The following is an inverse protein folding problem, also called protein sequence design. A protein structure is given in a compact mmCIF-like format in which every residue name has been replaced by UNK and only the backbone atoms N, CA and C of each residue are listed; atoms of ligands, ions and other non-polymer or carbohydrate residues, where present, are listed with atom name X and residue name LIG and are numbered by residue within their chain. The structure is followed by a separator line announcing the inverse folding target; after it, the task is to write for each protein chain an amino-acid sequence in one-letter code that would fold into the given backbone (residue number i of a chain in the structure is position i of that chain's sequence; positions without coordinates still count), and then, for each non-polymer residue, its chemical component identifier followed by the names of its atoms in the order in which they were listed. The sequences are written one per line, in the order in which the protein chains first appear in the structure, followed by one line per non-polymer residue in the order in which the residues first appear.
data_IF_869484831632
#
_entry.id   IF_869484831632
#
_cell.length_a   1.000
_cell.length_b   1.000
_cell.length_c   1.000
_cell.angle_alpha   90.00
_cell.angle_beta   90.00
_cell.angle_gamma   90.00
#
_symmetry.space_group_name_H-M   'P 1'
#
loop_
_entity.id
_entity.type
_entity.pdbx_description
1 polymer ?
#
# COMPACT_ATOMS: atom_id res chain seq x y z
N UNK A 1 -5.70 41.33 15.77
CA UNK A 1 -4.89 40.14 16.37
C UNK A 1 -4.69 39.72 14.92
N UNK A 2 -3.61 38.81 14.57
CA UNK A 2 -3.20 38.12 13.15
C UNK A 2 -4.30 37.24 13.56
N UNK A 3 -4.61 37.16 12.04
CA UNK A 3 -5.75 35.44 11.93
C UNK A 3 -4.95 34.60 12.26
N UNK A 4 -5.73 33.44 12.94
CA UNK A 4 -5.34 31.98 12.79
C UNK A 4 -4.87 31.84 11.73
N UNK A 5 -3.52 30.96 11.50
CA UNK A 5 -3.30 30.11 10.31
C UNK A 5 -3.90 28.81 10.25
N UNK A 6 -3.52 28.40 9.02
CA UNK A 6 -4.29 27.20 9.10
C UNK A 6 -3.66 26.17 9.59
N UNK A 7 -2.52 26.20 9.95
CA UNK A 7 -1.99 25.44 10.56
C UNK A 7 -2.55 25.12 12.17
N UNK A 8 -2.44 26.31 12.52
CA UNK A 8 -3.40 26.47 14.03
C UNK A 8 -4.53 26.23 13.79
N UNK A 9 -5.70 26.19 13.33
CA UNK A 9 -6.70 25.69 12.93
C UNK A 9 -6.54 24.49 12.75
N UNK A 10 -5.91 23.91 12.70
CA UNK A 10 -5.72 22.01 12.05
C UNK A 10 -5.16 21.81 13.32
N UNK A 11 -4.49 22.74 14.27
CA UNK A 11 -4.39 22.20 15.25
C UNK A 11 -5.69 22.09 16.65
N UNK A 12 -6.05 22.95 16.59
CA UNK A 12 -7.62 23.16 17.31
C UNK A 12 -8.13 22.45 16.95
N UNK A 13 -8.49 21.70 15.76
CA UNK A 13 -9.79 20.67 15.51
C UNK A 13 -8.94 19.69 16.23
N UNK A 14 -7.78 19.22 15.91
CA UNK A 14 -7.38 17.80 16.38
C UNK A 14 -7.57 17.90 18.04
N UNK A 15 -7.22 18.98 18.62
CA UNK A 15 -7.31 19.03 20.33
C UNK A 15 -8.51 18.85 20.42
N UNK A 16 -9.22 19.61 20.25
CA UNK A 16 -10.74 19.49 20.34
C UNK A 16 -11.34 17.72 19.99
N UNK A 17 -11.28 16.68 19.14
CA UNK A 17 -10.98 15.99 18.46
C UNK A 17 -10.62 14.81 19.77
N UNK A 18 -9.69 15.13 20.20
CA UNK A 18 -8.91 14.20 21.21
C UNK A 18 -9.54 14.21 22.63
N UNK A 19 -9.58 15.77 23.02
CA UNK A 19 -10.15 16.27 24.32
C UNK A 19 -11.85 15.19 24.26
N UNK A 20 -12.43 15.05 23.47
CA UNK A 20 -14.05 14.73 23.21
C UNK A 20 -13.92 13.08 22.74
N UNK A 21 -12.66 12.20 23.05
CA UNK A 21 -12.95 10.86 22.52
C UNK A 21 -13.17 10.42 20.91
N UNK A 22 -13.20 11.62 20.15
CA UNK A 22 -13.46 11.30 18.59
C UNK A 22 -12.30 10.49 18.18
N UNK A 23 -12.96 9.36 16.87
CA UNK A 23 -11.88 8.70 16.69
C UNK A 23 -11.02 9.60 15.45
N UNK A 24 -9.76 8.95 15.33
CA UNK A 24 -9.06 10.07 13.99
C UNK A 24 -9.94 9.67 12.80
N UNK A 25 -10.50 9.45 11.95
CA UNK A 25 -11.59 9.23 11.31
C UNK A 25 -12.57 10.19 11.40
N UNK A 26 -12.78 10.44 13.04
CA UNK A 26 -14.23 11.16 13.05
C UNK A 26 -13.25 12.64 12.96
N UNK A 27 -12.33 12.76 13.51
CA UNK A 27 -11.32 14.13 13.23
C UNK A 27 -11.28 14.36 12.13
N UNK A 28 -10.94 13.58 10.82
CA UNK A 28 -11.04 13.43 9.68
C UNK A 28 -12.01 14.33 8.96
N UNK A 29 -13.22 13.72 9.39
CA UNK A 29 -14.69 14.39 8.44
C UNK A 29 -15.00 15.16 8.99
N UNK A 30 -14.85 15.71 10.24
CA UNK A 30 -14.91 17.19 10.80
C UNK A 30 -13.80 17.98 9.94
N UNK A 31 -12.85 17.76 10.15
CA UNK A 31 -11.24 18.53 9.63
C UNK A 31 -12.02 19.07 7.94
N UNK A 32 -11.93 18.36 6.72
CA UNK A 32 -12.84 18.34 5.44
C UNK A 32 -13.69 18.88 5.47
N UNK A 33 -14.91 18.95 6.63
CA UNK A 33 -16.06 19.53 6.18
C UNK A 33 -15.71 21.02 6.65
N UNK A 34 -14.73 21.83 7.79
CA UNK A 34 -14.46 22.85 7.64
C UNK A 34 -13.49 23.88 6.76
N UNK A 35 -12.84 22.44 6.62
CA UNK A 35 -11.84 23.13 5.21
C UNK A 35 -13.03 23.33 3.56
N UNK A 36 -13.90 22.39 3.67
CA UNK A 36 -14.53 22.57 2.51
C UNK A 36 -16.17 23.79 2.79
N UNK A 37 -16.12 24.52 4.00
CA UNK A 37 -16.62 25.50 4.59
C UNK A 37 -16.21 26.98 4.14
N UNK A 38 -14.72 27.20 4.56
CA UNK A 38 -14.24 28.16 4.43
C UNK A 38 -12.75 28.08 4.37
N UNK A 39 -11.82 26.70 3.60
CA UNK A 39 -10.37 26.84 3.75
C UNK A 39 -10.13 27.31 5.23
N UNK A 40 -10.66 26.89 6.25
CA UNK A 40 -10.37 26.94 7.40
C UNK A 40 -9.90 28.50 7.59
N UNK A 41 -10.15 29.46 7.45
CA UNK A 41 -10.43 30.82 7.53
C UNK A 41 -12.17 31.27 8.59
N UNK A 42 -11.42 32.04 9.46
CA UNK A 42 -11.96 32.24 11.02
C UNK A 42 -12.70 33.57 10.76
N UNK A 43 -12.38 34.07 9.57
CA UNK A 43 -13.25 35.67 9.22
C UNK A 43 -13.82 35.42 7.38
N UNK A 44 -14.04 34.29 7.53
CA UNK A 44 -15.07 33.89 5.80
C UNK A 44 -16.39 34.19 6.46
N UNK A 45 -16.83 35.20 5.45
CA UNK A 45 -18.37 35.40 5.50
C UNK A 45 -18.85 34.65 4.56
N UNK A 46 -20.22 33.90 4.39
CA UNK A 46 -21.22 33.67 3.02
C UNK A 46 -21.33 34.90 2.11
N UNK A 47 -21.23 34.83 0.91
CA UNK A 47 -21.92 35.56 0.01
C UNK A 47 -22.99 36.34 0.52
N UNK A 48 -24.03 35.50 1.38
CA UNK A 48 -24.66 36.84 2.02
C UNK A 48 -24.97 36.76 3.66
N UNK A 49 -24.10 37.16 4.20
CA UNK A 49 -23.70 37.58 5.15
C UNK A 49 -24.71 36.93 6.03
N UNK A 50 -25.10 35.96 6.17
CA UNK A 50 -25.66 34.89 7.02
C UNK A 50 -24.99 34.21 7.73
N UNK A 51 -24.18 33.45 7.31
CA UNK A 51 -22.86 32.45 7.92
C UNK A 51 -21.33 33.09 8.15
N UNK A 52 -20.61 32.75 9.53
CA UNK A 52 -19.43 33.27 9.57
C UNK A 52 -18.40 32.21 9.97
N UNK A 53 -17.18 32.27 9.55
CA UNK A 53 -15.69 31.67 10.74
C UNK A 53 -16.03 29.93 9.88
N UNK A 54 -15.13 29.41 10.51
CA UNK A 54 -14.01 28.04 9.83
C UNK A 54 -15.37 27.19 9.88
N UNK A 55 -16.08 27.10 10.27
CA UNK A 55 -17.54 25.91 10.06
C UNK A 55 -18.63 26.66 9.60
N UNK A 56 -18.95 28.27 8.85
CA UNK A 56 -19.86 28.58 8.37
C UNK A 56 -21.08 28.60 9.26
N UNK A 57 -21.03 29.41 10.31
CA UNK A 57 -21.94 29.36 11.44
C UNK A 57 -22.81 30.33 11.39
N UNK A 58 -24.52 29.85 12.02
CA UNK A 58 -25.52 31.23 11.56
C UNK A 58 -25.21 31.88 13.18
N UNK A 59 -26.69 32.58 13.47
CA UNK A 59 -26.93 33.67 14.48
C UNK A 59 -27.16 32.48 15.69
N UNK A 60 -27.08 31.26 15.68
CA UNK A 60 -27.20 30.01 16.57
C UNK A 60 -26.17 30.03 17.50
N UNK A 61 -25.35 30.18 17.36
CA UNK A 61 -23.92 30.11 17.91
C UNK A 61 -23.06 31.51 18.14
N UNK A 62 -23.18 31.51 19.64
CA UNK A 62 -23.05 32.50 20.49
C UNK A 62 -22.04 33.44 19.87
N UNK A 63 -20.62 32.64 20.07
CA UNK A 63 -19.35 33.14 19.93
C UNK A 63 -18.86 32.61 18.62
N UNK A 64 -19.54 32.56 17.83
CA UNK A 64 -19.26 32.74 15.98
C UNK A 64 -18.34 33.35 15.64
N UNK A 65 -18.06 35.01 16.96
CA UNK A 65 -16.91 36.28 16.30
C UNK A 65 -16.06 35.66 17.30
N UNK A 66 -15.46 35.13 18.38
CA UNK A 66 -14.15 34.89 19.23
C UNK A 66 -13.14 34.15 19.05
N UNK A 67 -13.13 34.34 17.80
CA UNK A 67 -11.88 33.87 16.84
C UNK A 67 -12.16 31.86 16.66
N UNK A 68 -11.28 31.47 15.51
CA UNK A 68 -11.26 29.90 15.49
C UNK A 68 -11.72 28.79 16.33
N UNK A 69 -10.59 29.30 17.78
CA UNK A 69 -11.06 28.25 18.32
C UNK A 69 -12.69 27.68 19.14
N UNK A 70 -13.20 28.93 19.84
CA UNK A 70 -14.30 29.00 19.55
C UNK A 70 -15.52 28.51 18.81
N UNK A 71 -15.10 29.27 17.75
CA UNK A 71 -15.92 28.60 16.19
C UNK A 71 -16.04 27.13 16.49
N UNK A 72 -14.68 26.27 16.39
CA UNK A 72 -14.56 24.98 16.56
C UNK A 72 -15.38 24.32 17.58
N UNK A 73 -14.85 24.76 18.82
CA UNK A 73 -15.47 24.09 19.69
C UNK A 73 -16.75 24.22 20.13
N UNK A 74 -17.68 25.22 19.25
CA UNK A 74 -19.07 25.00 19.33
C UNK A 74 -19.66 24.08 17.77
N UNK A 75 -18.61 23.93 17.00
CA UNK A 75 -19.37 23.00 16.27
C UNK A 75 -18.90 21.60 16.79
N UNK A 76 -18.09 20.80 17.73
CA UNK A 76 -18.29 20.33 18.09
C UNK A 76 -19.27 19.80 19.33
N UNK A 77 -19.91 21.16 19.94
CA UNK A 77 -20.93 20.94 20.94
C UNK A 77 -22.18 20.79 20.29
N UNK A 78 -22.88 21.38 18.96
CA UNK A 78 -23.63 21.03 18.04
C UNK A 78 -23.57 19.17 17.37
N UNK A 79 -21.97 19.48 16.88
CA UNK A 79 -22.03 17.42 16.54
C UNK A 79 -22.35 16.70 17.34
N UNK A 80 -21.91 16.64 19.09
CA UNK A 80 -21.80 15.97 19.76
C UNK A 80 -23.49 15.47 20.14
N UNK A 81 -24.40 16.92 20.07
CA UNK A 81 -25.80 16.70 20.38
C UNK A 81 -26.36 15.71 18.73
N UNK A 82 -25.76 16.14 17.74
CA UNK A 82 -26.38 15.20 16.69
C UNK A 82 -26.27 14.30 16.66
N UNK A 83 -24.84 13.55 17.27
CA UNK A 83 -24.60 12.40 16.78
C UNK A 83 -25.45 11.37 18.20
N UNK A 84 -26.11 11.66 19.11
CA UNK A 84 -27.09 11.97 20.20
C UNK A 84 -28.51 12.00 19.33
N UNK A 85 -28.54 12.51 18.78
CA UNK A 85 -30.48 12.60 18.43
C UNK A 85 -31.13 11.21 17.78
N UNK A 86 -32.00 11.32 18.13
CA UNK A 86 -32.88 9.78 17.16
C UNK A 86 -32.92 10.46 15.86
N UNK A 87 -32.55 9.28 15.14
CA UNK A 87 -32.38 9.36 13.59
C UNK A 87 -30.63 9.93 13.02
N UNK A 88 -29.75 9.89 14.43
CA UNK A 88 -28.38 10.06 14.24
C UNK A 88 -27.98 8.49 13.34
N UNK A 89 -26.87 8.77 12.08
CA UNK A 89 -26.34 7.70 11.96
C UNK A 89 -25.23 6.83 12.47
N UNK A 90 -24.47 6.12 12.22
CA UNK A 90 -23.21 5.28 12.81
C UNK A 90 -21.91 6.06 11.87
N UNK A 91 -22.49 6.58 10.48
CA UNK A 91 -21.53 7.44 9.83
C UNK A 91 -21.45 9.17 9.97
N UNK A 92 -20.69 9.37 10.75
CA UNK A 92 -20.10 10.59 11.14
C UNK A 92 -20.34 11.80 9.91
N UNK A 93 -20.11 11.26 8.54
CA UNK A 93 -20.43 12.40 7.75
C UNK A 93 -21.59 12.60 7.17
N UNK A 94 -22.83 11.57 7.11
CA UNK A 94 -24.28 11.57 6.85
C UNK A 94 -24.71 12.46 8.30
N UNK A 95 -23.81 12.66 9.70
CA UNK A 95 -24.38 13.27 10.92
C UNK A 95 -23.96 14.79 10.45
N UNK A 96 -23.05 15.06 10.29
CA UNK A 96 -22.26 16.13 9.98
C UNK A 96 -23.04 16.84 8.66
N UNK A 97 -23.51 16.52 7.55
CA UNK A 97 -24.39 16.90 6.37
C UNK A 97 -25.68 17.00 6.74
N UNK A 98 -26.34 16.41 7.64
CA UNK A 98 -27.85 16.62 7.75
C UNK A 98 -27.55 18.17 9.30
N UNK A 99 -26.48 18.22 9.91
CA UNK A 99 -26.64 18.98 10.89
C UNK A 99 -26.61 20.38 10.02
N UNK A 100 -24.92 20.16 8.92
CA UNK A 100 -25.26 21.23 8.65
C UNK A 100 -25.95 21.85 7.29
N UNK A 101 -26.68 20.91 6.33
CA UNK A 101 -27.05 21.01 5.63
C UNK A 101 -29.16 21.50 5.83
N UNK A 102 -29.68 20.40 6.91
CA UNK A 102 -30.98 19.92 6.99
C UNK A 102 -30.96 20.18 8.73
N UNK A 103 -30.52 20.80 9.29
CA UNK A 103 -30.87 20.67 10.93
C UNK A 103 -32.28 20.33 11.33
N UNK A 104 -33.34 20.66 10.26
CA UNK A 104 -34.71 20.38 10.85
C UNK A 104 -35.13 19.11 10.56
N UNK A 105 -34.40 18.47 9.46
CA UNK A 105 -34.97 17.38 8.97
C UNK A 105 -34.82 16.16 10.19
N UNK A 106 -35.84 15.37 9.91
CA UNK A 106 -36.09 14.21 11.39
C UNK A 106 -34.67 12.69 11.40
N UNK A 107 -34.23 12.92 9.90
CA UNK A 107 -32.75 12.22 10.39
C UNK A 107 -31.92 12.58 9.05
N UNK A 108 -30.39 11.49 10.16
CA UNK A 108 -28.94 11.71 8.49
C UNK A 108 -29.64 10.67 7.65
N UNK A 109 -30.12 10.12 7.29
CA UNK A 109 -30.83 9.09 6.50
C UNK A 109 -31.95 9.39 5.79
N UNK A 110 -32.73 10.31 6.52
CA UNK A 110 -33.74 10.88 5.76
C UNK A 110 -33.49 12.29 4.89
N UNK A 111 -32.23 12.79 5.06
CA UNK A 111 -31.29 13.64 5.00
C UNK A 111 -30.52 13.24 3.39
N UNK A 112 -30.03 11.87 3.70
CA UNK A 112 -29.04 11.31 2.75
C UNK A 112 -30.16 10.50 1.51
N UNK A 113 -31.37 10.81 1.52
CA UNK A 113 -32.45 9.92 0.53
C UNK A 113 -33.00 11.06 -0.28
N UNK A 114 -33.47 12.40 0.41
CA UNK A 114 -34.04 13.13 0.13
C UNK A 114 -33.19 15.18 -0.14
N UNK A 115 -31.89 14.88 0.59
CA UNK A 115 -30.61 16.00 0.48
C UNK A 115 -30.11 16.01 -0.52
N UNK A 116 -28.86 17.24 -0.21
CA UNK A 116 -27.87 17.50 -1.57
C UNK A 116 -27.12 16.49 -1.34
N UNK A 117 -27.08 15.27 -1.54
CA UNK A 117 -26.47 14.46 -1.41
C UNK A 117 -24.50 14.73 -2.34
N UNK A 118 -24.69 15.51 -3.66
CA UNK A 118 -23.27 16.15 -3.67
C UNK A 118 -22.45 16.80 -2.46
N UNK A 119 -22.81 17.47 -1.67
CA UNK A 119 -22.10 18.07 -0.44
C UNK A 119 -21.50 16.65 0.10
N UNK A 120 -21.77 15.58 0.43
CA UNK A 120 -21.07 14.68 0.47
C UNK A 120 -19.89 14.57 0.17
N UNK A 121 -19.92 14.48 -1.31
CA UNK A 121 -18.38 14.72 -2.34
C UNK A 121 -17.96 15.76 -2.34
N UNK A 122 -18.56 16.84 -2.06
CA UNK A 122 -17.32 18.11 -2.11
C UNK A 122 -16.82 17.89 -0.51
N UNK A 123 -17.39 17.45 0.96
CA UNK A 123 -16.36 17.45 1.84
C UNK A 123 -15.82 16.66 1.76
N UNK A 124 -15.85 15.24 1.15
CA UNK A 124 -15.07 13.59 1.44
C UNK A 124 -13.83 14.28 -0.09
N UNK A 125 -14.04 15.44 -1.21
CA UNK A 125 -12.91 16.04 -2.05
C UNK A 125 -11.95 16.47 -0.98
N UNK A 126 -12.06 17.26 0.09
CA UNK A 126 -11.20 17.71 0.53
C UNK A 126 -10.04 16.92 1.58
N UNK A 127 -10.36 15.31 2.02
CA UNK A 127 -9.78 14.58 2.71
C UNK A 127 -8.10 14.64 2.31
N UNK A 128 -7.61 14.74 0.78
CA UNK A 128 -6.45 14.70 0.71
C UNK A 128 -5.59 15.99 0.93
N UNK A 129 -6.41 17.20 1.02
CA UNK A 129 -6.31 18.37 1.41
C UNK A 129 -5.49 18.53 3.05
N UNK A 130 -6.26 18.18 3.94
CA UNK A 130 -6.66 18.02 5.34
C UNK A 130 -5.84 17.03 6.01
N UNK A 131 -5.85 15.81 5.35
CA UNK A 131 -4.76 14.79 5.72
C UNK A 131 -3.62 14.82 6.06
N UNK A 132 -2.61 15.65 5.28
CA UNK A 132 -1.61 16.10 6.23
C UNK A 132 -1.09 16.98 7.40
N UNK A 133 -2.40 17.47 7.82
CA UNK A 133 -2.69 18.30 8.40
C UNK A 133 -2.88 17.31 9.90
N UNK A 134 -3.76 16.42 9.42
CA UNK A 134 -4.33 15.56 10.60
C UNK A 134 -2.98 14.90 10.60
N UNK A 135 -2.29 14.57 10.43
CA UNK A 135 -0.76 13.37 10.68
C UNK A 135 0.30 14.20 11.15
N UNK A 136 0.26 15.32 11.24
CA UNK A 136 0.89 16.28 11.92
C UNK A 136 1.08 16.15 12.80
N UNK A 137 -0.40 16.02 13.73
CA UNK A 137 -0.98 16.63 15.01
C UNK A 137 -1.75 15.26 15.34
N UNK A 138 -1.95 14.24 14.39
CA UNK A 138 -2.38 12.93 15.11
C UNK A 138 -1.81 11.90 14.08
N UNK A 139 -0.71 11.55 14.33
CA UNK A 139 -0.27 10.59 13.69
C UNK A 139 -0.83 9.03 13.94
N UNK A 140 -1.27 8.65 12.92
CA UNK A 140 -1.87 7.31 13.09
C UNK A 140 -1.10 5.90 13.48
N UNK A 141 -1.01 5.89 15.22
CA UNK A 141 -0.35 5.02 15.88
C UNK A 141 -1.78 3.88 16.27
N UNK A 142 -1.93 2.87 15.93
CA UNK A 142 -2.59 1.44 16.25
C UNK A 142 -4.07 1.67 16.37
N UNK A 143 -4.94 1.08 15.51
CA UNK A 143 -6.29 0.62 16.58
C UNK A 143 -7.32 0.61 15.03
N UNK A 144 -7.56 -0.69 15.00
CA UNK A 144 -8.56 -1.13 14.00
C UNK A 144 -9.60 0.01 13.00
N UNK A 145 -9.49 -0.38 12.07
CA UNK A 145 -9.91 0.02 10.86
C UNK A 145 -11.32 -0.07 10.48
N UNK A 146 -12.47 0.64 10.33
CA UNK A 146 -12.97 0.92 9.09
C UNK A 146 -12.78 1.99 8.21
N UNK A 147 -11.77 1.74 7.29
CA UNK A 147 -11.68 3.09 6.32
C UNK A 147 -11.91 3.30 5.74
N UNK A 148 -12.81 4.27 5.11
CA UNK A 148 -13.62 4.48 3.98
C UNK A 148 -12.15 3.90 2.42
N UNK A 149 -12.97 3.44 1.45
CA UNK A 149 -12.00 2.93 0.91
C UNK A 149 -11.18 3.78 0.24
N UNK A 150 -9.96 3.43 0.35
CA UNK A 150 -8.78 4.47 -0.35
C UNK A 150 -9.12 4.47 -1.40
N UNK A 151 -8.44 5.43 -2.19
CA UNK A 151 -8.44 5.83 -3.83
C UNK A 151 -7.60 4.86 -4.43
N UNK A 152 -6.31 4.39 -3.85
CA UNK A 152 -5.40 3.28 -4.24
C UNK A 152 -5.57 2.24 -2.60
N UNK A 153 -6.01 1.28 -2.90
CA UNK A 153 -5.70 -0.11 -2.01
C UNK A 153 -4.53 -0.96 -1.71
N UNK A 154 -3.75 -0.63 -1.17
CA UNK A 154 -2.63 -0.91 -0.74
C UNK A 154 -2.34 -2.19 -0.36
N UNK A 155 -3.68 -2.90 0.65
CA UNK A 155 -3.78 -3.63 1.43
C UNK A 155 -3.07 -3.53 2.79
N UNK A 156 -2.87 -2.40 2.83
CA UNK A 156 -1.98 -2.10 4.04
C UNK A 156 -2.84 -2.78 5.14
N UNK A 157 -2.08 -3.43 6.62
CA UNK A 157 -2.86 -3.65 7.44
C UNK A 157 -2.14 -3.03 8.40
N UNK A 158 -1.30 -2.50 8.28
CA UNK A 158 -0.29 -2.10 9.10
C UNK A 158 0.37 -0.87 9.04
N UNK A 159 0.63 0.44 9.98
CA UNK A 159 0.95 1.75 9.64
C UNK A 159 2.08 1.43 10.80
N UNK A 160 3.74 1.59 10.39
CA UNK A 160 5.14 1.72 11.32
C UNK A 160 5.69 2.28 11.13
N UNK A 161 5.68 3.78 10.61
CA UNK A 161 6.34 4.63 10.81
C UNK A 161 7.20 4.81 11.87
N UNK A 162 8.79 4.63 11.30
CA UNK A 162 9.71 4.46 12.95
C UNK A 162 10.16 6.09 13.23
N UNK A 163 11.41 6.01 13.87
CA UNK A 163 11.72 7.60 13.99
C UNK A 163 13.48 7.56 13.31
N UNK A 164 13.59 8.08 12.68
CA UNK A 164 15.38 8.21 12.31
C UNK A 164 15.64 9.97 12.66
N UNK A 165 16.78 10.18 13.39
CA UNK A 165 16.91 11.34 13.84
C UNK A 165 17.82 11.93 12.34
N UNK A 166 18.10 11.45 11.31
CA UNK A 166 18.40 11.95 10.38
C UNK A 166 17.65 11.96 9.20
N UNK A 167 16.25 11.72 9.16
CA UNK A 167 15.09 11.97 7.98
C UNK A 167 15.22 13.39 8.54
N UNK A 168 14.53 13.62 7.33
CA UNK A 168 14.37 15.77 7.07
C UNK A 168 12.91 16.22 8.08
N UNK A 169 13.06 17.50 7.91
CA UNK A 169 11.60 17.61 8.71
C UNK A 169 10.15 17.47 7.96
N UNK A 170 9.83 17.48 6.86
CA UNK A 170 9.48 17.53 5.58
C UNK A 170 9.07 15.81 5.03
N UNK A 171 9.79 14.70 5.93
CA UNK A 171 9.94 13.27 5.69
C UNK A 171 9.46 12.77 7.20
N UNK A 172 8.80 11.63 6.72
CA UNK A 172 8.09 10.59 8.42
C UNK A 172 8.94 9.21 7.95
N UNK A 173 9.24 8.94 9.21
CA UNK A 173 10.06 7.93 9.74
C UNK A 173 12.07 7.43 9.47
N UNK A 174 11.53 6.11 8.87
CA UNK A 174 12.97 6.33 8.16
C UNK A 174 12.77 6.60 6.65
N UNK A 175 13.01 7.52 6.49
CA UNK A 175 12.16 7.98 5.27
C UNK A 175 14.32 8.66 4.12
N UNK A 176 14.33 8.94 3.29
CA UNK A 176 15.38 8.97 2.38
C UNK A 176 14.99 10.82 2.06
N UNK A 177 13.75 11.32 2.66
CA UNK A 177 12.93 12.44 2.20
C UNK A 177 11.83 12.45 1.29
N UNK A 178 11.99 13.63 0.71
CA UNK A 178 10.63 13.77 -0.36
C UNK A 178 11.28 13.01 -1.71
N UNK A 179 10.40 12.59 -2.15
CA UNK A 179 10.05 12.27 -4.06
C UNK A 179 9.66 12.72 -4.76
N UNK A 180 10.95 13.33 -5.74
CA UNK A 180 10.74 13.86 -6.78
C UNK A 180 9.86 13.24 -7.88
N UNK A 181 10.04 12.05 -8.09
CA UNK A 181 9.29 11.60 -9.13
C UNK A 181 9.20 10.25 -8.97
N UNK A 182 7.79 9.44 -9.28
CA UNK A 182 7.61 8.01 -9.04
C UNK A 182 7.54 7.59 -10.23
N UNK A 183 8.54 6.99 -10.76
CA UNK A 183 8.30 5.42 -12.57
C UNK A 183 8.45 4.37 -11.72
N UNK A 184 8.94 3.61 -11.14
CA UNK A 184 9.18 2.34 -10.83
C UNK A 184 8.48 1.85 -9.67
N UNK A 185 8.24 0.70 -9.61
CA UNK A 185 7.92 0.09 -8.04
C UNK A 185 9.16 -1.51 -8.46
N UNK A 186 9.54 -1.22 -7.46
CA UNK A 186 10.48 -2.30 -7.29
C UNK A 186 10.60 -3.16 -6.08
N UNK A 187 10.48 -4.59 -6.69
CA UNK A 187 10.29 -5.66 -5.97
C UNK A 187 11.57 -5.70 -5.25
N UNK A 188 11.61 -6.61 -3.91
CA UNK A 188 12.55 -6.89 -3.06
C UNK A 188 12.90 -8.04 -2.12
N UNK A 189 13.88 -8.87 -1.97
CA UNK A 189 13.56 -9.86 -1.04
C UNK A 189 14.21 -9.19 0.07
N UNK A 190 14.00 -10.09 1.48
CA UNK A 190 14.77 -9.84 2.45
C UNK A 190 15.81 -10.73 3.10
N UNK A 191 15.85 -11.20 2.12
CA UNK A 191 17.33 -12.27 2.73
C UNK A 191 17.53 -12.94 3.95
N UNK A 192 16.00 -12.83 4.59
CA UNK A 192 16.27 -13.79 5.91
C UNK A 192 14.39 -14.28 6.61
N UNK A 193 14.42 -15.11 7.11
CA UNK A 193 13.20 -15.64 7.80
C UNK A 193 12.62 -14.77 8.54
N UNK A 194 11.70 -14.15 8.69
CA UNK A 194 11.01 -13.31 9.16
C UNK A 194 9.60 -12.37 8.87
N UNK A 195 8.73 -12.52 9.72
CA UNK A 195 7.59 -11.43 9.37
C UNK A 195 7.69 -9.96 8.54
N UNK A 196 6.58 -9.47 7.92
CA UNK A 196 6.30 -8.38 7.85
C UNK A 196 6.93 -7.06 9.07
N UNK A 197 6.49 -7.27 10.20
CA UNK A 197 6.16 -6.82 11.35
C UNK A 197 7.66 -6.46 11.81
N UNK A 198 8.20 -8.01 11.59
CA UNK A 198 9.27 -7.73 12.20
C UNK A 198 10.87 -7.39 11.09
N UNK A 199 10.54 -7.02 10.00
CA UNK A 199 11.10 -6.28 8.98
C UNK A 199 10.54 -4.84 9.12
N UNK A 200 9.52 -4.47 9.21
CA UNK A 200 9.31 -2.71 9.68
C UNK A 200 10.38 -2.41 11.09
N UNK A 201 10.01 -3.46 11.96
CA UNK A 201 10.94 -3.14 12.98
C UNK A 201 12.07 -2.97 12.99
N UNK A 202 13.10 -3.82 12.44
CA UNK A 202 13.90 -4.00 11.62
C UNK A 202 14.80 -2.24 11.10
N UNK A 203 13.92 -1.84 10.21
CA UNK A 203 13.86 -1.04 9.22
C UNK A 203 13.81 0.11 10.26
N UNK A 204 12.98 0.24 10.82
CA UNK A 204 12.59 1.33 12.05
C UNK A 204 13.91 1.55 12.89
N UNK A 205 14.24 0.30 13.16
CA UNK A 205 15.99 0.75 14.00
C UNK A 205 16.75 0.82 13.51
N UNK A 206 16.85 0.38 12.03
CA UNK A 206 18.19 0.27 11.40
C UNK A 206 19.15 1.22 11.35
N UNK A 207 18.88 3.01 11.82
CA UNK A 207 19.58 3.90 11.77
C UNK A 207 20.17 3.80 13.42
N UNK A 208 20.02 2.63 14.43
CA UNK A 208 21.17 2.58 15.48
C UNK A 208 21.76 1.74 14.89
N UNK A 209 21.92 0.86 14.04
CA UNK A 209 22.60 -0.29 13.70
C UNK A 209 23.63 0.19 12.66
N UNK A 210 23.40 0.77 11.85
CA UNK A 210 23.81 1.22 10.69
C UNK A 210 24.02 2.50 10.40
N UNK A 211 24.08 3.37 11.33
CA UNK A 211 23.78 5.01 11.16
C UNK A 211 24.18 5.95 9.65
N UNK A 212 25.18 4.99 9.26
CA UNK A 212 25.74 5.81 7.51
C UNK A 212 25.11 5.05 7.03
N UNK A 213 24.42 3.99 6.42
CA UNK A 213 24.27 3.50 6.00
C UNK A 213 22.03 2.73 6.43
N UNK A 214 21.36 3.56 6.63
CA UNK A 214 19.95 3.30 7.62
C UNK A 214 19.15 1.99 6.34
N UNK A 215 18.64 1.33 6.51
CA UNK A 215 17.88 0.46 5.32
C UNK A 215 16.18 0.83 5.77
N UNK A 216 15.94 0.67 4.78
CA UNK A 216 14.26 0.74 4.79
C UNK A 216 13.35 0.91 3.50
N UNK A 217 12.08 0.28 3.75
CA UNK A 217 11.03 0.46 2.40
C UNK A 217 9.94 1.19 2.59
N UNK A 218 9.12 1.36 1.66
CA UNK A 218 7.78 2.02 1.66
C UNK A 218 7.10 0.83 2.33
N UNK A 219 6.98 -0.62 1.67
CA UNK A 219 5.89 -1.63 2.52
C UNK A 219 6.76 -2.74 2.46
N UNK A 220 6.80 -3.44 3.86
CA UNK A 220 6.93 -4.76 4.03
C UNK A 220 5.66 -5.76 3.82
N UNK A 221 5.99 -6.97 3.06
CA UNK A 221 4.54 -7.68 3.28
C UNK A 221 5.09 -9.18 3.44
N UNK A 222 4.15 -10.15 3.85
CA UNK A 222 4.02 -11.48 3.89
C UNK A 222 2.87 -12.03 3.78
N UNK A 223 2.44 -12.88 4.53
CA UNK A 223 1.10 -13.22 3.92
C UNK A 223 0.20 -13.12 4.25
N UNK A 224 -0.04 -12.21 6.00
CA UNK A 224 -0.39 -11.99 6.45
C UNK A 224 -0.63 -10.48 5.99
N UNK A 225 0.11 -9.74 6.23
CA UNK A 225 0.15 -8.48 6.57
C UNK A 225 0.90 -7.77 5.46
N UNK A 226 0.59 -6.57 5.09
CA UNK A 226 1.20 -5.45 4.70
C UNK A 226 1.73 -4.33 5.65
N UNK A 227 2.83 -3.76 5.88
CA UNK A 227 3.33 -3.06 6.35
C UNK A 227 3.27 -1.49 5.87
N UNK A 228 3.50 -0.34 6.06
CA UNK A 228 3.61 1.04 5.49
C UNK A 228 4.54 1.09 6.52
N UNK A 229 6.08 1.01 6.20
CA UNK A 229 7.07 1.64 6.91
C UNK A 229 7.48 2.85 6.54
N UNK A 230 7.52 3.21 5.42
CA UNK A 230 7.65 5.19 4.81
C UNK A 230 6.58 5.14 3.44
N UNK A 231 5.80 6.34 3.84
CA UNK A 231 5.06 6.74 3.18
C UNK A 231 5.04 6.40 1.74
N UNK A 232 4.19 5.45 1.16
CA UNK A 232 4.20 5.32 -0.18
C UNK A 232 4.69 6.63 -1.12
N UNK A 233 4.53 7.34 -0.71
CA UNK A 233 4.81 8.63 -1.69
C UNK A 233 6.09 9.17 -1.19
N UNK A 234 6.48 9.11 -0.12
CA UNK A 234 8.60 9.56 -0.01
C UNK A 234 9.85 8.14 -0.20
N UNK A 235 10.53 8.63 -0.59
CA UNK A 235 11.51 7.76 -0.60
C UNK A 235 12.22 7.19 0.93
N UNK A 236 12.12 5.60 0.45
CA UNK A 236 13.03 4.78 1.43
C UNK A 236 14.53 5.06 1.01
N UNK A 237 15.15 4.43 2.02
CA UNK A 237 16.43 3.34 1.88
C UNK A 237 16.52 2.23 1.44
N UNK A 238 16.31 1.88 0.30
CA UNK A 238 16.29 0.91 -0.15
C UNK A 238 17.59 0.02 -1.53
N UNK A 239 17.72 1.50 -2.25
CA UNK A 239 18.56 1.18 -3.64
C UNK A 239 18.85 1.94 -4.22
N UNK A 240 19.91 3.01 -3.08
CA UNK A 240 20.66 3.78 -3.26
C UNK A 240 20.16 5.50 -4.09
N UNK A 241 20.39 5.28 -5.30
CA UNK A 241 20.16 5.98 -6.78
C UNK A 241 18.62 6.15 -7.21
N UNK A 242 18.14 4.65 -7.02
CA UNK A 242 16.42 4.47 -7.00
C UNK A 242 15.56 4.83 -6.31
N UNK A 243 16.34 5.81 -4.85
CA UNK A 243 15.38 5.41 -3.74
C UNK A 243 14.30 6.97 -3.69
N UNK A 244 14.36 7.80 -4.89
CA UNK A 244 13.90 8.89 -5.23
C UNK A 244 13.32 8.71 -6.40
N UNK A 245 13.19 7.71 -7.01
CA UNK A 245 12.51 7.53 -8.25
C UNK A 245 11.35 6.44 -8.04
N UNK A 246 11.34 5.75 -6.77
CA UNK A 246 10.27 4.36 -7.65
C UNK A 246 9.64 3.94 -5.63
N UNK A 247 8.64 3.25 -5.71
CA UNK A 247 8.20 2.54 -4.51
C UNK A 247 8.95 1.44 -4.63
N UNK A 248 9.36 1.24 -3.12
CA UNK A 248 10.14 -0.34 -2.86
C UNK A 248 9.05 -0.70 -2.14
N UNK A 249 9.28 -2.15 -2.57
CA UNK A 249 8.17 -3.24 -1.81
C UNK A 249 9.00 -4.03 -1.07
N UNK A 250 9.26 -5.24 -0.25
CA UNK A 250 10.12 -5.91 0.45
C UNK A 250 9.34 -6.96 0.51
N UNK A 251 9.13 -8.44 0.27
CA UNK A 251 8.72 -9.64 0.37
C UNK A 251 9.37 -10.24 1.87
N UNK A 252 9.18 -9.88 3.17
CA UNK A 252 9.42 -10.65 4.17
C UNK A 252 9.46 -12.03 4.43
N UNK A 253 10.51 -12.90 5.04
CA UNK A 253 10.54 -13.99 4.60
C UNK A 253 11.04 -14.51 3.71
N UNK A 254 11.11 -13.87 2.43
CA UNK A 254 11.49 -14.58 0.95
C UNK A 254 13.10 -14.26 0.66
N UNK A 255 13.62 -15.08 -0.08
CA UNK A 255 15.02 -14.93 -0.37
C UNK A 255 15.16 -14.84 -1.88
N UNK A 256 15.99 -14.71 -2.59
CA UNK A 256 16.59 -14.26 -3.97
C UNK A 256 17.05 -15.65 -4.73
N UNK A 257 17.34 -16.73 -4.18
CA UNK A 257 17.49 -17.63 -4.89
C UNK A 257 15.90 -18.78 -4.87
N UNK A 258 15.13 -18.24 -4.34
CA UNK A 258 13.87 -19.13 -4.58
C UNK A 258 13.40 -19.24 -6.42
N UNK A 259 13.07 -20.61 -6.60
CA UNK A 259 12.67 -20.68 -7.89
C UNK A 259 11.27 -20.64 -7.71
N UNK A 260 10.31 -20.28 -9.08
CA UNK A 260 9.01 -19.89 -8.87
C UNK A 260 8.09 -21.21 -8.28
N UNK A 261 8.33 -22.66 -7.84
CA UNK A 261 7.91 -23.34 -7.73
C UNK A 261 7.99 -23.03 -5.78
N UNK A 262 8.89 -22.32 -5.18
CA UNK A 262 8.57 -21.85 -3.85
C UNK A 262 7.51 -20.49 -3.98
N UNK A 263 7.70 -19.64 -4.76
CA UNK A 263 6.94 -18.46 -4.80
C UNK A 263 5.52 -18.90 -5.02
N UNK A 264 5.56 -19.77 -5.47
CA UNK A 264 3.89 -19.94 -6.17
C UNK A 264 3.51 -21.29 -4.63
N UNK A 265 3.83 -21.53 -3.61
CA UNK A 265 4.18 -22.88 -2.74
C UNK A 265 2.57 -22.16 -2.29
N UNK A 266 1.95 -23.07 -1.68
CA UNK A 266 0.07 -22.48 -0.88
C UNK A 266 0.39 -23.52 0.72
N UNK A 267 1.61 -24.09 0.75
CA UNK A 267 1.90 -24.99 1.67
C UNK A 267 2.31 -23.91 2.64
N UNK A 268 1.27 -23.89 4.25
CA UNK A 268 2.23 -23.18 5.06
C UNK A 268 3.15 -23.82 6.01
N UNK A 269 3.03 -25.08 5.56
CA UNK A 269 3.79 -25.67 7.01
C UNK A 269 5.06 -25.29 7.86
N UNK A 270 5.88 -24.85 7.31
CA UNK A 270 6.80 -23.93 7.66
C UNK A 270 6.73 -22.41 7.90
N UNK A 271 5.34 -21.73 8.24
CA UNK A 271 4.91 -20.84 8.93
C UNK A 271 4.53 -19.35 7.60
N UNK A 272 4.92 -19.23 6.52
CA UNK A 272 4.42 -18.72 5.41
C UNK A 272 3.83 -19.55 4.08
N UNK A 273 2.74 -18.77 3.69
CA UNK A 273 2.35 -18.93 2.35
C UNK A 273 2.54 -17.95 1.25
N UNK A 274 3.25 -18.63 0.71
CA UNK A 274 4.08 -17.87 -0.31
C UNK A 274 3.62 -17.11 -1.48
N UNK A 275 2.43 -18.22 -2.13
CA UNK A 275 1.48 -17.77 -2.85
C UNK A 275 0.66 -16.72 -2.22
N UNK A 276 0.08 -16.68 -0.89
CA UNK A 276 -0.78 -15.63 -0.44
C UNK A 276 0.11 -14.41 -0.37
N UNK A 277 1.53 -14.68 -0.14
CA UNK A 277 2.44 -13.10 -0.15
C UNK A 277 2.53 -12.79 -1.50
N UNK A 278 2.99 -13.39 -2.28
CA UNK A 278 3.09 -13.23 -3.83
C UNK A 278 1.72 -12.53 -3.92
N UNK A 279 0.44 -12.86 -3.67
CA UNK A 279 -0.90 -12.11 -4.51
C UNK A 279 -0.85 -10.84 -3.42
N UNK A 280 -0.76 -10.73 -2.45
CA UNK A 280 -0.38 -9.27 -1.18
C UNK A 280 0.55 -8.85 -1.98
N UNK A 281 1.75 -8.83 -2.71
CA UNK A 281 2.80 -8.35 -3.15
C UNK A 281 2.09 -7.36 -4.30
N UNK A 282 1.02 -8.65 -5.84
CA UNK A 282 0.53 -7.81 -6.43
C UNK A 282 -0.33 -7.08 -6.42
N UNK A 283 -1.61 -6.90 -5.23
CA UNK A 283 -2.43 -5.95 -5.10
C UNK A 283 -1.72 -4.49 -4.57
N UNK A 284 -0.37 -4.27 -3.72
CA UNK A 284 0.39 -3.70 -3.33
C UNK A 284 0.85 -2.56 -4.61
N UNK A 285 1.41 -3.40 -5.41
CA UNK A 285 2.14 -3.18 -6.87
C UNK A 285 0.85 -2.42 -7.75
N UNK A 286 -0.11 -3.38 -7.40
CA UNK A 286 -1.49 -2.61 -8.95
C UNK A 286 -1.81 -1.36 -7.88
N UNK A 287 -1.79 -1.09 -6.51
CA UNK A 287 -1.87 0.12 -6.03
C UNK A 287 -1.06 1.26 -6.74
N UNK A 288 0.12 0.61 -6.39
CA UNK A 288 1.43 1.88 -6.98
C UNK A 288 0.84 2.25 -8.54
N UNK A 289 0.95 1.15 -9.18
CA UNK A 289 0.28 1.25 -10.52
C UNK A 289 -0.40 2.10 -11.05
N UNK A 290 -1.72 2.55 -9.96
CA UNK A 290 -3.16 3.56 -10.05
C UNK A 290 -2.46 4.17 -9.40
N UNK A 291 -2.23 4.31 -9.05
CA UNK A 291 -1.99 6.17 -7.95
C UNK A 291 -0.60 6.86 -8.93
N UNK A 292 -0.13 6.27 -9.34
CA UNK A 292 1.35 7.09 -9.66
C UNK A 292 1.52 7.02 -11.78
N UNK A 293 0.30 6.13 -12.00
CA UNK A 293 -0.12 6.56 -13.82
C UNK A 293 1.10 5.35 -14.20
N UNK A 294 1.54 4.18 -13.56
CA UNK A 294 2.44 3.27 -14.12
C UNK A 294 1.99 2.15 -14.90
N UNK A 295 2.52 1.28 -16.13
CA UNK A 295 2.22 0.40 -17.25
C UNK A 295 2.42 -0.73 -15.80
N UNK A 296 1.51 -1.55 -15.75
CA UNK A 296 1.87 -3.38 -15.13
C UNK A 296 2.73 -3.99 -16.57
N UNK A 297 3.84 -3.65 -16.38
CA UNK A 297 5.06 -4.33 -17.10
C UNK A 297 5.99 -4.60 -16.47
N UNK A 298 7.24 -5.13 -16.91
CA UNK A 298 8.12 -5.81 -16.60
C UNK A 298 9.30 -4.25 -17.40
N UNK A 299 9.68 -3.52 -16.76
CA UNK A 299 10.78 -2.73 -17.26
C UNK A 299 12.05 -2.83 -17.28
N UNK A 300 12.47 -4.27 -17.01
CA UNK A 300 13.78 -4.29 -16.30
C UNK A 300 13.91 -5.22 -17.30
N UNK A 301 15.29 -6.18 -17.45
CA UNK A 301 15.83 -6.69 -18.18
C UNK A 301 16.75 -7.96 -17.48
N UNK A 302 16.32 -8.44 -16.28
CA UNK A 302 17.70 -9.42 -15.52
C UNK A 302 18.76 -8.23 -14.58
N UNK A 303 18.80 -6.91 -15.17
CA UNK A 303 20.29 -6.03 -14.42
C UNK A 303 21.64 -6.32 -15.57
N UNK A 304 20.95 -6.52 -16.69
CA UNK A 304 21.42 -6.75 -17.95
C UNK A 304 22.30 -5.41 -18.53
N UNK A 305 21.49 -4.26 -18.38
CA UNK A 305 21.81 -3.05 -18.75
C UNK A 305 22.19 -2.18 -17.54
N UNK A 306 21.80 -3.06 -16.18
CA UNK A 306 21.98 -1.95 -14.97
C UNK A 306 21.30 -0.62 -14.89
N UNK A 307 20.27 -0.67 -15.62
CA UNK A 307 19.30 0.01 -15.50
C UNK A 307 17.70 -0.11 -16.02
N UNK A 308 16.81 -0.02 -15.76
CA UNK A 308 15.46 -0.63 -16.32
C UNK A 308 15.46 -0.08 -17.96
N UNK A 309 15.39 -0.41 -18.76
CA UNK A 309 14.96 -0.55 -20.38
C UNK A 309 13.80 0.13 -20.66
N UNK A 310 12.63 -0.09 -19.83
CA UNK A 310 11.40 1.02 -20.04
C UNK A 310 11.22 1.84 -19.06
N UNK A 311 11.47 3.30 -19.68
CA UNK A 311 10.90 4.17 -18.72
C UNK A 311 9.90 4.30 -17.52
N UNK A 312 9.37 3.55 -17.52
CA UNK A 312 8.12 3.26 -16.56
C UNK A 312 7.73 1.26 -15.86
N UNK A 313 7.72 1.23 -14.62
CA UNK A 313 6.98 -0.29 -14.86
C UNK A 313 7.32 -0.92 -13.12
N UNK A 314 7.15 -1.96 -13.51
CA UNK A 314 7.50 -2.54 -12.66
C UNK A 314 9.29 -3.49 -12.83
N UNK A 315 10.03 -3.19 -11.48
CA UNK A 315 11.66 -4.03 -11.68
C UNK A 315 12.21 -4.68 -11.01
N UNK A 316 12.87 -5.66 -10.91
CA UNK A 316 13.58 -6.01 -9.41
C UNK A 316 14.74 -5.07 -8.97
N UNK A 317 14.96 -4.70 -7.70
CA UNK A 317 16.53 -3.89 -7.50
C UNK A 317 17.49 -4.48 -8.14
N UNK A 318 17.82 -5.75 -8.83
CA UNK A 318 18.79 -6.10 -9.52
C UNK A 318 19.07 -5.34 -11.39
N UNK A 319 17.62 -4.95 -11.38
CA UNK A 319 17.64 -3.71 -12.65
C UNK A 319 18.51 -2.18 -13.01
N UNK A 320 18.95 -2.40 -11.62
CA UNK A 320 19.34 -1.13 -11.41
C UNK A 320 20.60 -1.44 -10.97
N UNK A 321 21.51 -2.22 -11.19
CA UNK A 321 23.10 -2.57 -11.27
C UNK A 321 23.40 -1.84 -9.86
N UNK A 322 24.71 -1.61 -9.89
CA UNK A 322 25.84 -1.17 -9.29
C UNK A 322 25.23 0.40 -8.75
N UNK A 323 23.98 0.80 -9.47
CA UNK A 323 23.84 2.40 -9.40
C UNK A 323 22.85 2.28 -8.34
N UNK A 324 21.81 0.93 -8.17
CA UNK A 324 21.09 0.62 -7.24
C UNK A 324 22.11 0.31 -5.82
N UNK A 325 23.32 -0.11 -5.62
CA UNK A 325 23.98 -0.99 -4.95
C UNK A 325 24.20 -2.15 -5.09
N UNK A 326 23.69 -2.82 -6.55
CA UNK A 326 24.09 -3.96 -7.17
C UNK A 326 23.80 -5.18 -6.49
N UNK A 327 23.13 -5.18 -5.91
CA UNK A 327 21.98 -6.49 -5.01
C UNK A 327 21.14 -7.05 -6.35
N UNK A 328 20.69 -8.17 -6.21
CA UNK A 328 20.39 -9.18 -7.29
C UNK A 328 18.69 -9.31 -7.54
N UNK A 329 18.29 -9.49 -6.11
CA UNK A 329 16.93 -9.41 -5.80
C UNK A 329 15.60 -8.60 -6.44
N UNK A 330 14.97 -9.72 -7.25
CA UNK A 330 14.27 -10.68 -6.56
C UNK A 330 14.53 -11.99 -7.07
N UNK A 331 15.75 -11.94 -8.17
CA UNK A 331 16.43 -13.27 -8.45
C UNK A 331 15.56 -13.88 -9.52
N UNK A 332 16.49 -15.16 -10.05
CA UNK A 332 15.92 -15.25 -11.26
C UNK A 332 14.56 -15.85 -11.50
N UNK A 333 14.29 -16.65 -10.31
CA UNK A 333 13.19 -17.90 -10.24
C UNK A 333 11.88 -16.62 -9.61
N UNK A 334 12.03 -15.52 -9.47
CA UNK A 334 10.82 -14.59 -9.49
C UNK A 334 9.98 -14.85 -10.54
N UNK A 335 8.42 -15.52 -10.40
CA UNK A 335 7.63 -15.56 -11.20
C UNK A 335 6.53 -14.53 -11.80
N UNK A 336 7.73 -13.52 -12.19
CA UNK A 336 7.08 -11.93 -12.96
C UNK A 336 5.98 -11.87 -13.69
N UNK A 337 5.87 -13.04 -14.66
CA UNK A 337 5.01 -13.04 -15.32
C UNK A 337 3.32 -13.29 -14.28
N UNK A 338 3.46 -14.26 -14.03
CA UNK A 338 2.45 -14.63 -13.15
C UNK A 338 2.15 -13.44 -11.91
N UNK A 339 2.97 -13.22 -11.66
CA UNK A 339 2.88 -11.71 -10.74
C UNK A 339 2.60 -11.00 -11.40
N UNK A 340 2.77 -10.28 -12.56
CA UNK A 340 2.53 -9.09 -13.58
C UNK A 340 0.72 -9.35 -14.00
N UNK A 341 0.35 -10.69 -13.93
CA UNK A 341 -1.27 -11.44 -14.39
C UNK A 341 -2.32 -10.78 -12.71
N UNK A 342 -1.80 -10.98 -11.99
CA UNK A 342 -2.24 -10.99 -10.90
C UNK A 342 -2.32 -8.87 -10.27
N UNK A 343 -1.22 -8.24 -10.71
CA UNK A 343 -1.18 -7.11 -10.32
C UNK A 343 -1.92 -6.48 -11.45
N UNK A 344 -2.27 -6.70 -12.29
CA UNK A 344 -3.68 -6.69 -14.00
C UNK A 344 -4.68 -6.71 -13.08
N UNK A 345 -5.34 -7.55 -12.71
CA UNK A 345 -6.28 -8.46 -12.31
C UNK A 345 -6.65 -7.56 -11.14
N UNK A 346 -6.07 -7.19 -10.18
CA UNK A 346 -6.07 -5.92 -9.03
C UNK A 346 -6.33 -4.23 -9.49
N UNK A 347 -5.52 -4.14 -10.81
CA UNK A 347 -5.65 -2.94 -11.65
C UNK A 347 -7.16 -2.68 -12.55
N UNK A 348 -7.88 -3.75 -12.61
CA UNK A 348 -9.42 -3.81 -12.86
C UNK A 348 -10.22 -4.89 -12.80
N UNK A 349 -10.36 -4.78 -11.45
CA UNK A 349 -11.36 -6.29 -10.96
C UNK A 349 -12.45 -6.69 -11.82
N UNK A 350 -13.36 -5.15 -12.56
CA UNK A 350 -13.84 -5.93 -14.13
C UNK A 350 -12.92 -6.58 -15.28
N UNK A 351 -13.30 -7.97 -14.62
CA UNK A 351 -12.24 -9.18 -15.59
C UNK A 351 -11.89 -8.42 -16.62
N UNK A 352 -10.21 -8.71 -17.09
CA UNK A 352 -10.22 -9.04 -18.52
C UNK A 352 -11.14 -10.53 -18.41
N UNK A 353 -11.28 -10.99 -19.68
CA UNK A 353 -11.76 -12.29 -20.42
C UNK A 353 -9.91 -12.96 -20.01
N UNK A 354 -10.44 -14.08 -19.47
CA UNK A 354 -9.54 -15.43 -19.18
C UNK A 354 -8.70 -15.41 -20.63
N UNK A 355 -6.94 -14.82 -21.21
CA UNK A 355 -6.38 -15.00 -21.95
C UNK A 355 -7.35 -16.72 -23.00
N UNK A 356 -7.75 -16.70 -23.37
CA UNK A 356 -8.17 -18.53 -23.82
C UNK A 356 -7.31 -19.42 -23.78
N UNK A 357 -7.09 -20.33 -22.87
CA UNK A 357 -6.87 -21.66 -22.02
C UNK A 357 -5.60 -22.01 -23.26
N UNK A 358 -4.46 -21.34 -22.92
CA UNK A 358 -3.45 -21.98 -24.11
C UNK A 358 -3.91 -23.59 -24.33
N UNK A 359 -3.88 -23.83 -25.49
CA UNK A 359 -4.17 -25.01 -25.94
C UNK A 359 -2.83 -25.47 -25.98
N UNK A 360 -2.28 -26.66 -25.62
CA UNK A 360 -1.25 -27.33 -25.33
C UNK A 360 -1.04 -27.97 -26.53
N UNK A 361 0.13 -27.87 -27.40
CA UNK A 361 1.28 -27.58 -27.41
C UNK A 361 1.36 -25.37 -28.09
N UNK A 362 0.28 -25.44 -28.60
CA UNK A 362 0.17 -24.66 -29.49
C UNK A 362 0.32 -23.04 -29.58
N UNK A 363 -0.36 -22.72 -28.25
CA UNK A 363 -0.28 -21.39 -27.75
C UNK A 363 0.63 -20.95 -26.55
N UNK A 364 1.97 -21.84 -26.56
CA UNK A 364 2.88 -21.93 -25.63
C UNK A 364 3.88 -21.21 -26.53
N UNK A 365 4.70 -20.68 -25.94
CA UNK A 365 6.14 -20.24 -26.64
C UNK A 365 7.10 -21.04 -26.98
N UNK A 366 7.99 -21.45 -27.25
CA UNK A 366 9.12 -22.04 -27.98
C UNK A 366 10.35 -21.90 -25.83
N UNK A 367 10.30 -21.12 -24.96
CA UNK A 367 10.47 -20.94 -23.88
C UNK A 367 9.60 -21.90 -23.15
N UNK A 368 8.56 -21.61 -23.18
CA UNK A 368 7.54 -22.70 -22.40
C UNK A 368 7.52 -23.65 -22.77
N UNK A 369 7.59 -23.87 -23.98
CA UNK A 369 7.66 -25.57 -24.53
C UNK A 369 8.87 -25.98 -23.74
N UNK A 370 10.20 -25.64 -24.30
CA UNK A 370 11.35 -25.85 -23.39
C UNK A 370 11.15 -25.97 -21.97
N UNK A 371 10.69 -25.45 -21.08
CA UNK A 371 10.66 -25.48 -19.87
C UNK A 371 9.63 -26.43 -19.06
N UNK A 372 8.31 -26.46 -19.71
CA UNK A 372 7.76 -27.40 -19.68
C UNK A 372 8.24 -29.56 -19.99
N UNK A 373 8.93 -29.48 -21.44
CA UNK A 373 9.91 -30.52 -22.01
C UNK A 373 11.26 -30.98 -21.01
N UNK A 374 11.67 -29.48 -20.30
CA UNK A 374 12.86 -29.96 -18.55
C UNK A 374 11.92 -30.30 -17.80
N UNK A 375 11.47 -29.75 -17.83
CA UNK A 375 10.75 -30.19 -16.19
C UNK A 375 9.53 -31.70 -16.10
N UNK A 376 9.58 -32.02 -17.92
CA UNK A 376 9.18 -33.25 -17.68
C UNK A 376 9.76 -35.26 -17.89
N UNK A 377 11.47 -33.87 -18.44
CA UNK A 377 12.48 -35.10 -18.63
C UNK A 377 13.61 -34.95 -17.86
N UNK A 378 13.55 -33.90 -16.92
CA UNK A 378 14.79 -33.75 -15.91
C UNK A 378 15.37 -34.91 -15.13
N UNK A 379 16.03 -34.91 -14.06
CA UNK A 379 16.40 -35.27 -12.93
C UNK A 379 15.15 -35.67 -12.54
N UNK A 380 14.57 -37.08 -11.86
CA UNK A 380 13.57 -37.88 -11.10
C UNK A 380 12.46 -36.54 -10.37
N UNK A 381 11.58 -36.76 -10.92
CA UNK A 381 10.72 -35.74 -10.34
C UNK A 381 9.57 -36.69 -9.33
N UNK A 382 9.74 -36.44 -7.72
CA UNK A 382 8.68 -36.89 -6.85
C UNK A 382 6.97 -36.74 -7.11
N UNK A 383 6.44 -36.47 -7.79
CA UNK A 383 4.93 -35.67 -8.25
C UNK A 383 4.76 -36.54 -8.93
N UNK A 384 5.40 -37.76 -9.58
CA UNK A 384 5.14 -38.90 -10.55
C UNK A 384 5.34 -40.41 -9.78
N UNK A 385 5.96 -39.67 -8.27
CA UNK A 385 5.66 -41.41 -7.20
C UNK A 385 6.85 -42.00 -7.52
N UNK A 386 6.23 -43.38 -6.91
CA UNK A 386 7.84 -44.26 -7.07
C UNK A 386 8.84 -44.35 -8.49
N UNK A 387 7.46 -44.48 -9.47
CA UNK A 387 7.89 -44.47 -11.00
C UNK A 387 8.61 -42.94 -11.71
N UNK A 388 8.56 -42.23 -10.99
CA UNK A 388 9.30 -41.15 -11.06
C UNK A 388 10.90 -40.83 -10.75
N UNK A 389 11.21 -41.89 -9.75
CA UNK A 389 12.74 -41.85 -9.56
C UNK A 389 13.47 -42.81 -10.56
N UNK A 390 14.19 -42.13 -11.31
CA UNK A 390 15.06 -43.26 -11.87
C UNK A 390 16.54 -43.19 -11.55
N UNK A 391 16.57 -43.45 -10.50
CA UNK A 391 17.89 -43.99 -9.94
C UNK A 391 18.96 -42.78 -9.69
N UNK A 392 19.92 -43.13 -8.70
CA UNK A 392 20.92 -42.50 -9.11
C UNK A 392 22.35 -42.74 -9.58
N UNK A 393 23.33 -41.56 -10.09
CA UNK A 393 24.66 -41.63 -11.02
C UNK A 393 25.18 -41.87 -9.62
N UNK A 394 26.62 -42.46 -9.88
CA UNK A 394 27.43 -42.84 -9.16
C UNK A 394 27.64 -42.05 -8.31
N UNK A 395 27.47 -39.90 -8.39
CA UNK A 395 27.72 -39.41 -7.52
C UNK A 395 26.60 -38.60 -6.48
N UNK A 396 25.79 -39.90 -6.56
CA UNK A 396 24.22 -39.87 -5.65
C UNK A 396 23.56 -39.10 -5.83
N UNK A 397 23.25 -38.22 -7.53
CA UNK A 397 22.40 -37.41 -7.69
C UNK A 397 21.50 -38.24 -8.45
N UNK A 398 19.70 -37.64 -8.46
CA UNK A 398 19.20 -38.46 -9.51
C UNK A 398 19.58 -38.30 -11.05
N UNK A 399 19.23 -39.25 -11.82
CA UNK A 399 19.07 -39.53 -12.89
C UNK A 399 18.37 -38.59 -13.85
N UNK A 400 18.74 -38.16 -15.11
CA UNK A 400 17.91 -37.54 -16.21
C UNK A 400 16.92 -38.71 -16.64
N UNK A 401 15.60 -38.64 -17.67
CA UNK A 401 15.18 -39.15 -18.17
C UNK A 401 16.03 -40.23 -19.26
N UNK A 402 17.17 -39.79 -19.89
CA UNK A 402 18.29 -40.48 -21.02
C UNK A 402 18.61 -40.83 -19.74
N UNK A 403 19.58 -40.84 -18.50
CA UNK A 403 20.64 -41.50 -18.03
C UNK A 403 19.58 -42.93 -17.27
N UNK A 404 18.61 -42.56 -17.00
CA UNK A 404 17.67 -43.22 -15.82
C UNK A 404 17.37 -44.57 -17.23
N UNK A 405 16.58 -44.20 -18.26
CA UNK A 405 16.09 -45.35 -19.68
C UNK A 405 17.66 -46.07 -19.69
N UNK A 406 18.61 -45.56 -20.11
CA UNK A 406 19.76 -46.29 -20.85
C UNK A 406 20.58 -47.26 -19.38
N UNK A 407 19.80 -47.00 -18.60
CA UNK A 407 20.22 -47.84 -17.23
C UNK A 407 19.71 -48.65 -17.26
N UNK A 408 18.13 -48.15 -17.09
CA UNK A 408 16.90 -49.67 -17.39
C UNK A 408 17.35 -50.33 -18.34
N UNK A 409 17.81 -50.06 -19.38
CA UNK A 409 18.29 -50.86 -20.97
C UNK A 409 19.26 -51.56 -20.73
N UNK A 410 20.34 -51.41 -20.36
CA UNK A 410 21.33 -52.23 -19.91
C UNK A 410 20.91 -53.47 -18.72
N UNK A 411 19.89 -53.10 -17.57
CA UNK A 411 19.81 -53.59 -17.23
C UNK A 411 18.72 -55.06 -17.55
N UNK A 412 17.71 -54.97 -18.91
CA UNK A 412 16.97 -55.53 -19.55
C UNK A 412 18.03 -56.76 -20.79
N UNK A 413 19.16 -56.06 -20.76
CA UNK A 413 20.12 -57.31 -21.63
C UNK A 413 20.32 -56.90 -22.98
N UNK A 414 20.17 -55.32 -23.04
CA UNK A 414 20.50 -55.06 -24.54
C UNK A 414 22.07 -54.64 -24.76
#
# INVERSE_FOLDING_TARGET
MNPTTEDQVAQLIVAEAKARDYTRDECLAVKSTLYQESEWDEEAWDPTHTTYGVAQQDVSYVYRFDGAAAQIKAFFDKLDIWRRKPGASSDIWLNIAWMQQRPNWESAQYWYDHGRRAYLTEIKSRIATVTPYLDKYWPATGGNTTVPAAQFDYGITKVMHGFNPNTSDNATGNSDGPRGSTAYVVLHTQQAKASAVSLANFCNNSWKTQPDNPVSYNLALDDKDTIEIVPVVEAPWSAAAANVIAVHICFAGSFAEWLAGKWLETDASDGLNEDAMLTRGAKAVAAACLQFGMPAVYAGDGGVSGWPVLPKGIVGHRDFGARGGGHTDPGNGFPMDEFLRRVRVFMSPTAPSQPPPKVFPGDYTDRELLEYMAAQTGPGLDIWGEDGDLGRNAQGQRRTLRAGLAALMRKVGA
#
